data_IF_691229675078
#
_entry.id   IF_691229675078
#
_cell.length_a   1.000
_cell.length_b   1.000
_cell.length_c   1.000
_cell.angle_alpha   90.00
_cell.angle_beta   90.00
_cell.angle_gamma   90.00
#
_symmetry.space_group_name_H-M   'P 1'
#
loop_
_entity.id
_entity.type
_entity.pdbx_description
1 polymer ?
#
# COMPACT_ATOMS: atom_id res chain seq x y z
N UNK A 1 -10.44 -22.48 36.05
CA UNK A 1 -10.94 -22.98 35.42
C UNK A 1 -12.76 -23.34 35.72
N UNK A 2 -12.92 -24.46 36.93
CA UNK A 2 -14.14 -24.91 37.44
C UNK A 2 -14.92 -23.72 37.73
N UNK A 3 -14.35 -22.49 38.35
CA UNK A 3 -15.76 -21.40 38.73
C UNK A 3 -16.04 -20.52 37.28
N UNK A 4 -15.11 -21.07 35.87
CA UNK A 4 -15.64 -19.71 34.95
C UNK A 4 -16.39 -20.76 34.14
N UNK A 5 -16.35 -21.91 34.03
CA UNK A 5 -17.07 -23.16 33.41
C UNK A 5 -18.37 -23.15 34.45
N UNK A 6 -18.63 -23.05 35.59
CA UNK A 6 -19.89 -22.97 36.56
C UNK A 6 -20.56 -21.67 36.11
N UNK A 7 -20.20 -20.72 36.09
CA UNK A 7 -20.58 -19.30 35.65
C UNK A 7 -21.08 -19.32 34.27
N UNK A 8 -20.88 -20.03 33.05
CA UNK A 8 -21.61 -20.55 31.58
C UNK A 8 -22.36 -21.04 31.61
N UNK A 9 -22.07 -22.20 32.94
CA UNK A 9 -23.55 -23.26 32.93
C UNK A 9 -24.66 -23.07 33.37
N UNK A 10 -24.23 -22.21 34.48
CA UNK A 10 -25.93 -21.47 35.31
C UNK A 10 -26.34 -20.25 35.13
N UNK A 11 -25.57 -19.48 34.08
CA UNK A 11 -26.08 -17.86 34.20
C UNK A 11 -27.47 -18.11 33.81
N UNK A 12 -28.19 -19.19 33.35
CA UNK A 12 -30.09 -19.09 32.95
C UNK A 12 -30.42 -18.46 33.95
N UNK A 13 -29.90 -19.08 35.16
CA UNK A 13 -30.71 -18.71 36.45
C UNK A 13 -30.25 -17.19 37.06
N UNK A 14 -28.93 -16.97 36.57
CA UNK A 14 -28.93 -14.89 37.12
C UNK A 14 -29.06 -13.91 36.02
N UNK A 15 -29.56 -14.45 35.07
CA UNK A 15 -30.01 -13.61 33.80
C UNK A 15 -31.19 -13.76 33.81
N UNK A 16 -32.64 -12.75 34.16
CA UNK A 16 -33.33 -12.25 34.26
C UNK A 16 -33.84 -10.94 33.26
N UNK A 17 -34.63 -10.96 32.20
CA UNK A 17 -34.93 -10.67 31.20
C UNK A 17 -35.25 -8.76 32.28
N UNK A 18 -34.18 -8.49 32.64
CA UNK A 18 -34.38 -7.08 33.28
C UNK A 18 -33.37 -6.39 32.60
N UNK A 19 -33.24 -4.95 32.00
CA UNK A 19 -32.71 -4.32 31.39
C UNK A 19 -31.33 -3.20 32.21
N UNK A 20 -31.64 -3.74 33.55
CA UNK A 20 -30.61 -3.53 34.42
C UNK A 20 -29.38 -4.98 34.94
N UNK A 21 -29.58 -6.04 33.97
CA UNK A 21 -28.57 -6.80 33.79
C UNK A 21 -27.17 -6.80 33.31
N UNK A 22 -25.85 -6.50 33.32
CA UNK A 22 -24.78 -6.03 33.02
C UNK A 22 -24.53 -7.18 31.49
N UNK A 23 -25.21 -8.08 31.38
CA UNK A 23 -24.92 -8.52 30.31
C UNK A 23 -26.57 -9.46 29.68
N UNK A 24 -27.24 -9.26 28.09
CA UNK A 24 -28.01 -9.76 28.42
C UNK A 24 -28.28 -11.08 28.19
N UNK A 25 -29.57 -12.03 27.89
CA UNK A 25 -29.43 -13.18 27.78
C UNK A 25 -28.91 -13.83 26.70
N UNK A 26 -29.40 -13.39 25.25
CA UNK A 26 -29.09 -13.27 24.15
C UNK A 26 -27.39 -13.51 23.89
N UNK A 27 -26.61 -12.61 24.61
CA UNK A 27 -25.53 -12.13 24.68
C UNK A 27 -24.67 -13.60 25.16
N UNK A 28 -25.13 -14.34 26.52
CA UNK A 28 -24.82 -15.13 26.90
C UNK A 28 -24.83 -16.56 26.22
N UNK A 29 -25.92 -16.60 25.73
CA UNK A 29 -26.50 -17.84 24.94
C UNK A 29 -25.24 -17.97 23.87
N UNK A 30 -25.08 -16.20 23.12
CA UNK A 30 -24.19 -16.49 22.29
C UNK A 30 -22.72 -17.09 22.94
N UNK A 31 -22.03 -16.55 23.57
CA UNK A 31 -21.52 -16.71 24.34
C UNK A 31 -20.81 -17.91 24.63
N UNK A 32 -21.89 -18.74 25.13
CA UNK A 32 -21.86 -20.20 25.74
C UNK A 32 -21.42 -21.08 24.46
N UNK A 33 -22.78 -20.73 23.26
CA UNK A 33 -22.75 -21.36 22.27
C UNK A 33 -21.18 -21.42 21.68
N UNK A 34 -20.50 -19.61 21.45
CA UNK A 34 -18.83 -19.50 21.07
C UNK A 34 -18.14 -20.72 21.84
N UNK A 35 -18.24 -20.40 23.11
CA UNK A 35 -17.09 -21.02 23.50
C UNK A 35 -17.37 -22.96 23.20
N UNK A 36 -18.47 -23.22 23.81
CA UNK A 36 -18.74 -24.62 23.24
C UNK A 36 -18.27 -25.55 22.33
N UNK A 37 -18.38 -24.56 21.30
CA UNK A 37 -18.33 -24.73 19.54
C UNK A 37 -16.63 -24.50 18.97
N UNK A 38 -15.49 -23.69 20.18
CA UNK A 38 -14.77 -23.88 19.83
C UNK A 38 -13.70 -24.68 20.53
N UNK A 39 -14.30 -25.36 21.83
CA UNK A 39 -14.14 -26.28 22.42
C UNK A 39 -14.05 -28.06 21.32
N UNK A 40 -15.38 -28.12 21.01
CA UNK A 40 -15.23 -29.45 20.07
C UNK A 40 -14.71 -29.02 18.73
N UNK A 41 -14.56 -27.69 17.72
CA UNK A 41 -13.92 -27.51 16.91
C UNK A 41 -12.43 -28.17 17.35
N UNK A 42 -11.90 -27.75 18.22
CA UNK A 42 -10.39 -28.10 18.96
C UNK A 42 -10.14 -29.82 19.03
N UNK A 43 -11.34 -29.72 19.64
CA UNK A 43 -10.68 -31.97 20.09
C UNK A 43 -10.73 -32.08 18.54
N UNK A 44 -11.95 -32.08 17.71
CA UNK A 44 -11.96 -32.81 16.44
C UNK A 44 -10.75 -32.54 15.63
N UNK A 45 -10.20 -31.16 15.37
CA UNK A 45 -8.92 -30.81 15.25
C UNK A 45 -7.83 -31.60 15.48
N UNK A 46 -7.67 -31.65 16.93
CA UNK A 46 -6.48 -32.67 17.54
C UNK A 46 -6.68 -33.96 17.27
N UNK A 47 -8.03 -34.78 17.06
CA UNK A 47 -7.94 -35.97 16.89
C UNK A 47 -7.37 -35.94 15.07
N UNK A 48 -7.74 -35.08 14.30
CA UNK A 48 -7.64 -35.53 12.55
C UNK A 48 -6.52 -35.35 12.27
N UNK A 49 -5.58 -34.13 12.82
CA UNK A 49 -4.36 -33.66 12.52
C UNK A 49 -3.38 -33.39 13.80
N UNK A 50 -3.55 -34.15 14.61
CA UNK A 50 -2.74 -33.93 15.83
C UNK A 50 -2.66 -32.45 16.40
N UNK A 51 -1.60 -32.22 17.29
CA UNK A 51 -1.03 -31.58 17.78
C UNK A 51 -1.15 -30.51 17.33
N UNK A 52 -1.90 -29.35 16.80
CA UNK A 52 -1.51 -28.21 15.80
C UNK A 52 -2.28 -27.34 16.94
N UNK A 53 -1.40 -26.18 16.69
CA UNK A 53 -1.31 -24.79 17.47
C UNK A 53 -2.72 -23.96 16.45
N UNK A 54 -3.77 -23.55 17.08
CA UNK A 54 -4.86 -22.37 16.61
C UNK A 54 -4.85 -21.48 16.94
N UNK A 55 -4.83 -20.83 15.70
CA UNK A 55 -4.92 -18.86 15.99
C UNK A 55 -6.01 -18.22 16.34
N UNK A 56 -6.68 -18.18 17.16
CA UNK A 56 -8.30 -17.81 17.43
C UNK A 56 -8.82 -16.74 16.46
N UNK A 57 -7.77 -15.50 16.36
CA UNK A 57 -7.65 -14.50 15.54
C UNK A 57 -8.16 -14.79 14.32
N UNK A 58 -8.12 -15.73 13.70
CA UNK A 58 -9.09 -16.26 12.29
C UNK A 58 -9.87 -16.66 12.19
N UNK A 59 -10.94 -17.03 13.78
CA UNK A 59 -11.77 -17.47 13.39
C UNK A 59 -13.42 -16.23 13.72
N UNK A 60 -13.02 -15.31 14.15
CA UNK A 60 -13.32 -14.54 13.63
C UNK A 60 -14.65 -13.41 12.26
N UNK A 61 -15.21 -12.22 12.69
CA UNK A 61 -15.49 -11.77 11.67
C UNK A 61 -14.53 -11.05 11.35
N UNK A 62 -13.57 -10.49 12.01
CA UNK A 62 -12.89 -9.41 11.40
C UNK A 62 -11.98 -9.05 10.22
N UNK A 63 -12.05 -10.52 9.80
CA UNK A 63 -11.34 -10.60 8.19
C UNK A 63 -12.20 -10.00 7.13
N UNK A 64 -14.03 -10.12 7.44
CA UNK A 64 -14.78 -10.21 6.87
C UNK A 64 -15.08 -8.38 6.55
N UNK A 65 -14.90 -8.13 8.05
CA UNK A 65 -15.48 -6.65 8.42
C UNK A 65 -13.85 -5.86 7.75
N UNK A 66 -13.41 -6.16 7.96
CA UNK A 66 -11.79 -5.23 7.51
C UNK A 66 -11.83 -6.13 5.37
N UNK A 67 -12.54 -6.63 5.06
CA UNK A 67 -12.49 -6.85 3.53
C UNK A 67 -13.94 -5.49 3.46
N UNK A 68 -15.00 -5.71 4.07
CA UNK A 68 -15.93 -4.77 4.31
C UNK A 68 -15.61 -3.00 4.32
N UNK A 69 -14.80 -3.03 4.78
CA UNK A 69 -14.25 -1.74 5.22
C UNK A 69 -13.54 -1.71 4.04
N UNK A 70 -12.38 -2.40 3.41
CA UNK A 70 -11.40 -1.61 2.31
C UNK A 70 -12.17 -1.77 1.33
N UNK A 71 -13.58 -2.55 1.24
CA UNK A 71 -14.59 -1.68 -0.30
C UNK A 71 -15.34 -0.46 -0.04
N UNK A 72 -15.90 -0.30 1.39
CA UNK A 72 -16.21 1.18 1.68
C UNK A 72 -15.70 2.41 1.27
N UNK A 73 -13.82 2.12 1.68
CA UNK A 73 -12.62 2.98 1.18
C UNK A 73 -12.33 3.11 -0.03
N UNK A 74 -12.34 1.55 -1.03
CA UNK A 74 -12.20 1.95 -2.08
C UNK A 74 -12.99 2.69 -3.04
N UNK A 75 -13.96 3.20 -2.55
CA UNK A 75 -15.69 4.06 -2.79
C UNK A 75 -15.27 5.33 -2.55
N UNK A 76 -13.95 5.84 -2.32
CA UNK A 76 -13.53 7.42 -2.10
C UNK A 76 -14.44 8.20 -1.27
N UNK A 77 -15.30 8.83 -2.05
CA UNK A 77 -16.33 9.88 -0.91
C UNK A 77 -17.44 8.85 -0.84
N UNK A 78 -17.85 7.67 -1.65
CA UNK A 78 -18.78 7.19 -1.66
C UNK A 78 -19.00 5.92 -0.72
N UNK A 79 -19.09 6.10 0.58
CA UNK A 79 -18.99 5.10 1.23
C UNK A 79 -20.24 3.99 1.63
N UNK A 80 -21.25 4.28 0.70
CA UNK A 80 -22.07 3.33 0.71
C UNK A 80 -22.63 2.65 -0.44
N UNK A 81 -21.68 1.68 -0.90
CA UNK A 81 -22.03 1.20 -2.61
C UNK A 81 -23.15 0.48 -2.95
N UNK A 82 -23.70 1.40 -4.00
CA UNK A 82 -25.22 0.40 -4.49
C UNK A 82 -24.51 -0.85 -5.15
N UNK A 83 -25.90 -1.99 -5.12
CA UNK A 83 -25.87 -3.19 -5.48
C UNK A 83 -24.90 -3.61 -7.25
N UNK A 84 -25.42 -2.35 -7.90
CA UNK A 84 -24.45 -2.63 -9.22
C UNK A 84 -22.91 -2.17 -8.90
N UNK A 85 -22.58 -1.30 -7.79
CA UNK A 85 -21.22 -0.88 -7.71
C UNK A 85 -20.49 -2.03 -6.98
N UNK A 86 -21.05 -2.85 -5.94
CA UNK A 86 -20.35 -3.46 -5.20
C UNK A 86 -19.49 -4.86 -5.90
N UNK A 87 -19.84 -5.48 -7.27
CA UNK A 87 -19.19 -6.52 -7.76
C UNK A 87 -18.14 -5.59 -8.44
N UNK A 88 -18.12 -4.36 -9.21
CA UNK A 88 -17.12 -3.90 -9.58
C UNK A 88 -15.60 -3.43 -8.22
N UNK A 89 -16.30 -3.14 -7.62
CA UNK A 89 -15.34 -3.00 -6.25
C UNK A 89 -14.73 -4.17 -5.44
N UNK A 90 -15.68 -5.14 -5.68
CA UNK A 90 -14.77 -6.84 -5.44
C UNK A 90 -13.89 -7.19 -6.49
N UNK A 91 -14.39 -7.00 -7.78
CA UNK A 91 -13.25 -7.02 -8.58
C UNK A 91 -12.17 -6.70 -8.20
N UNK A 92 -11.78 -5.25 -8.62
CA UNK A 92 -11.12 -4.01 -8.02
C UNK A 92 -10.07 -4.95 -7.14
N UNK A 93 -10.55 -4.94 -5.66
CA UNK A 93 -10.13 -5.76 -5.06
C UNK A 93 -9.29 -6.83 -5.21
N UNK A 94 -10.09 -7.71 -5.85
CA UNK A 94 -9.26 -9.33 -6.40
C UNK A 94 -8.12 -8.74 -7.19
N UNK A 95 -8.15 -8.00 -8.17
CA UNK A 95 -7.27 -7.62 -9.14
C UNK A 95 -6.04 -6.65 -8.22
N UNK A 96 -6.17 -5.71 -7.52
CA UNK A 96 -5.23 -5.14 -6.70
C UNK A 96 -4.80 -5.72 -5.53
N UNK A 97 -5.36 -6.53 -4.60
CA UNK A 97 -4.50 -7.59 -3.92
C UNK A 97 -2.93 -8.11 -3.77
N UNK A 98 -3.07 -8.20 -5.22
CA UNK A 98 -1.52 -8.75 -5.72
C UNK A 98 -0.42 -7.94 -5.78
N UNK A 99 -0.53 -6.26 -5.79
CA UNK A 99 0.04 -5.41 -5.78
C UNK A 99 0.43 -4.76 -4.31
N UNK A 100 -0.69 -4.86 -3.47
CA UNK A 100 -0.65 -4.44 -1.99
C UNK A 100 0.09 -5.55 -1.06
N UNK A 101 0.12 -6.37 -1.68
CA UNK A 101 1.32 -7.99 -1.36
C UNK A 101 2.19 -7.94 -1.69
N UNK A 102 2.59 -7.57 -2.49
CA UNK A 102 4.38 -7.14 -3.20
C UNK A 102 5.36 -6.64 -1.99
N UNK A 103 4.45 -5.06 -2.00
CA UNK A 103 4.85 -3.87 -1.20
C UNK A 103 5.32 -4.43 0.14
N UNK A 104 4.20 -4.75 0.57
CA UNK A 104 3.87 -5.63 2.01
C UNK A 104 4.90 -7.18 2.38
N UNK A 105 5.33 -7.77 1.46
CA UNK A 105 6.39 -9.21 1.41
C UNK A 105 7.75 -8.50 1.36
N UNK A 106 8.07 -7.48 0.31
CA UNK A 106 9.05 -6.83 0.50
C UNK A 106 9.94 -6.34 1.64
N UNK A 107 9.26 -5.36 2.51
CA UNK A 107 9.32 -4.70 3.98
C UNK A 107 9.22 -6.62 5.15
N UNK A 108 7.93 -7.32 4.79
CA UNK A 108 7.57 -8.03 5.54
C UNK A 108 9.08 -9.67 5.74
N UNK A 109 9.55 -9.71 4.66
CA UNK A 109 10.68 -10.58 3.91
C UNK A 109 11.88 -10.10 4.41
N UNK A 110 12.36 -8.87 4.09
CA UNK A 110 13.63 -7.92 3.94
C UNK A 110 13.81 -8.04 5.57
N UNK A 111 12.30 -7.70 6.64
CA UNK A 111 13.02 -8.07 7.74
C UNK A 111 12.91 -9.40 8.62
N UNK A 112 12.51 -10.00 8.11
CA UNK A 112 13.00 -12.02 8.13
C UNK A 112 14.89 -11.92 8.08
N UNK A 113 14.57 -11.72 6.47
CA UNK A 113 16.12 -11.99 6.48
C UNK A 113 17.13 -11.38 7.25
N UNK A 114 16.58 -9.94 7.99
CA UNK A 114 17.69 -9.06 8.68
C UNK A 114 17.86 -9.70 9.44
N UNK A 115 16.65 -10.43 10.36
CA UNK A 115 16.75 -11.53 11.53
C UNK A 115 17.76 -12.64 11.50
N UNK A 116 17.18 -13.64 10.37
CA UNK A 116 18.07 -14.70 9.94
C UNK A 116 19.45 -14.37 10.00
N UNK A 117 19.83 -13.51 9.30
CA UNK A 117 21.16 -12.74 9.27
C UNK A 117 22.14 -12.31 9.68
N UNK A 118 21.42 -11.64 11.13
CA UNK A 118 21.76 -11.31 12.06
C UNK A 118 22.15 -9.78 11.59
N UNK A 119 21.79 -8.99 10.52
CA UNK A 119 21.79 -7.51 9.94
C UNK A 119 20.97 -6.84 10.77
N UNK A 120 20.84 -6.08 12.20
CA UNK A 120 20.25 -5.65 13.16
C UNK A 120 20.80 -4.31 12.99
N UNK A 121 21.52 -3.69 12.63
CA UNK A 121 22.65 -2.56 12.73
C UNK A 121 21.55 -1.33 12.17
N UNK A 122 21.84 -0.40 12.59
CA UNK A 122 21.13 0.65 11.99
C UNK A 122 20.90 0.68 10.64
N UNK A 123 22.65 0.62 10.08
CA UNK A 123 22.96 1.09 8.40
C UNK A 123 21.79 -0.11 7.68
N UNK A 124 21.91 -1.18 8.29
CA UNK A 124 21.34 -2.28 7.73
C UNK A 124 19.65 -2.39 7.46
N UNK A 125 18.97 -2.27 8.42
CA UNK A 125 17.69 -1.38 8.91
C UNK A 125 17.63 0.19 8.25
N UNK A 126 18.50 0.81 7.90
CA UNK A 126 17.81 1.85 7.42
C UNK A 126 17.68 1.23 5.99
N UNK A 127 18.20 0.24 5.24
CA UNK A 127 18.67 -0.02 3.78
C UNK A 127 16.90 -0.43 3.26
N UNK A 128 15.79 -1.35 4.63
CA UNK A 128 14.69 -1.82 4.29
C UNK A 128 13.68 -0.62 3.81
N UNK A 129 13.96 0.37 4.21
CA UNK A 129 13.30 1.63 3.66
C UNK A 129 14.13 2.81 2.94
N UNK A 130 14.58 2.17 1.23
CA UNK A 130 15.58 2.83 0.95
C UNK A 130 14.61 4.24 0.25
N UNK A 131 15.38 5.00 -0.33
CA UNK A 131 14.91 6.37 -0.53
C UNK A 131 14.73 6.04 -2.11
N UNK A 132 12.94 6.50 -2.59
CA UNK A 132 11.64 6.44 -3.38
C UNK A 132 11.84 7.69 -4.13
N UNK A 133 13.18 8.05 -5.37
CA UNK A 133 12.86 8.59 -6.34
C UNK A 133 11.46 8.90 -6.91
N UNK A 134 10.73 7.87 -7.27
CA UNK A 134 9.44 8.05 -7.94
C UNK A 134 7.71 8.78 -6.90
N UNK A 135 8.25 8.04 -5.40
CA UNK A 135 7.36 8.85 -4.38
C UNK A 135 7.73 10.59 -4.52
N UNK A 136 9.10 10.59 -4.29
CA UNK A 136 9.50 11.76 -4.10
C UNK A 136 9.07 13.10 -5.78
N UNK A 137 9.38 12.05 -6.73
CA UNK A 137 8.88 12.50 -7.78
C UNK A 137 7.55 13.17 -8.01
N UNK A 138 6.57 12.73 -7.47
CA UNK A 138 5.06 12.84 -7.60
C UNK A 138 5.06 13.83 -6.76
N UNK A 139 5.57 14.11 -5.63
CA UNK A 139 5.11 15.46 -4.77
C UNK A 139 5.15 16.89 -5.60
N UNK A 140 5.66 16.95 -6.54
CA UNK A 140 6.15 18.22 -7.36
C UNK A 140 4.58 18.43 -7.82
N UNK A 141 3.91 17.01 -8.50
CA UNK A 141 2.74 17.38 -9.17
C UNK A 141 1.29 17.91 -8.11
N UNK A 142 1.43 17.19 -6.71
CA UNK A 142 0.79 17.64 -5.91
C UNK A 142 1.02 19.21 -5.60
N UNK A 143 2.27 19.21 -5.75
CA UNK A 143 2.73 20.90 -5.54
C UNK A 143 1.75 21.88 -6.34
N UNK A 144 2.03 21.30 -7.28
CA UNK A 144 1.90 22.25 -9.00
C UNK A 144 -0.14 22.42 -9.20
N UNK A 145 -0.46 21.53 -8.39
CA UNK A 145 -1.52 21.53 -8.61
C UNK A 145 -2.21 22.20 -6.97
N UNK A 146 -1.25 22.41 -6.06
CA UNK A 146 -1.63 23.35 -4.99
C UNK A 146 -1.84 24.74 -4.95
N UNK A 147 -2.83 25.48 -4.32
CA UNK A 147 -2.39 27.12 -4.08
C UNK A 147 -2.01 27.13 -3.09
N UNK A 148 -0.90 28.14 -2.75
CA UNK A 148 0.11 28.74 -1.90
C UNK A 148 -1.21 29.61 -0.54
N UNK A 149 -0.69 29.79 0.54
CA UNK A 149 -1.39 30.32 1.19
C UNK A 149 -1.36 32.01 1.34
N UNK A 150 -2.84 32.57 0.41
CA UNK A 150 -2.56 34.14 0.47
C UNK A 150 -1.93 34.27 -1.24
N UNK A 151 -2.04 32.37 -1.80
CA UNK A 151 -1.39 32.76 -3.73
C UNK A 151 -3.16 33.34 -3.85
N UNK A 152 -2.68 34.04 -5.58
CA UNK A 152 -3.85 34.05 -6.19
C UNK A 152 -3.18 34.05 -7.51
N UNK A 153 -2.99 33.10 -7.65
CA UNK A 153 -3.17 32.43 -9.19
C UNK A 153 -3.98 32.51 -9.89
N UNK A 154 -4.10 32.95 -11.15
CA UNK A 154 -4.51 32.85 -12.06
C UNK A 154 -5.92 31.56 -12.58
N UNK A 155 -7.28 32.12 -12.63
CA UNK A 155 -8.35 30.74 -12.12
C UNK A 155 -8.23 29.59 -12.76
N UNK A 156 -7.64 30.17 -13.95
CA UNK A 156 -7.72 28.19 -14.86
C UNK A 156 -6.38 27.47 -14.56
N UNK A 157 -5.90 28.06 -14.12
CA UNK A 157 -3.40 27.64 -14.38
C UNK A 157 -4.07 26.11 -14.09
N UNK A 158 -4.26 25.68 -12.97
CA UNK A 158 -4.37 24.38 -12.50
C UNK A 158 -5.00 23.86 -13.35
N UNK A 159 -6.63 23.51 -13.94
CA UNK A 159 -6.77 23.35 -15.14
C UNK A 159 -6.90 23.02 -16.23
N UNK A 160 -5.60 24.10 -17.23
CA UNK A 160 -5.03 24.39 -18.14
C UNK A 160 -3.91 23.39 -17.46
N UNK A 161 -3.01 23.21 -16.24
CA UNK A 161 -1.81 22.19 -16.15
C UNK A 161 -2.44 20.91 -16.18
N UNK A 162 -3.33 20.53 -15.54
CA UNK A 162 -4.07 19.51 -15.42
C UNK A 162 -4.47 18.65 -17.25
N UNK A 163 -5.33 19.30 -17.18
CA UNK A 163 -5.66 19.48 -18.62
C UNK A 163 -4.78 18.72 -19.94
N UNK A 164 -3.66 19.49 -20.05
CA UNK A 164 -2.38 19.49 -20.81
C UNK A 164 -2.08 18.47 -20.75
N UNK A 165 -1.49 18.05 -19.76
CA UNK A 165 -1.23 16.90 -18.75
C UNK A 165 -1.94 15.78 -19.10
N UNK A 166 -3.10 15.68 -18.72
CA UNK A 166 -3.91 14.54 -19.38
C UNK A 166 -3.80 14.13 -20.61
N UNK A 167 -4.09 15.48 -21.59
CA UNK A 167 -4.08 15.54 -23.05
C UNK A 167 -3.12 14.83 -23.33
N UNK A 168 -1.50 15.07 -22.74
CA UNK A 168 -0.34 14.74 -23.50
C UNK A 168 0.06 12.90 -23.22
N UNK A 169 -0.46 12.94 -21.98
CA UNK A 169 -0.48 11.35 -21.76
C UNK A 169 -1.45 10.64 -22.96
N UNK A 170 -2.19 11.00 -23.04
CA UNK A 170 -3.35 10.44 -23.57
C UNK A 170 -2.84 10.06 -25.20
N UNK A 171 -2.80 11.58 -25.60
CA UNK A 171 -1.73 11.11 -27.00
C UNK A 171 -0.50 10.31 -27.08
N UNK A 172 0.23 10.08 -25.88
CA UNK A 172 1.66 9.27 -25.73
C UNK A 172 1.00 7.74 -25.40
N UNK A 173 -0.52 7.61 -25.39
CA UNK A 173 -1.05 6.18 -25.14
C UNK A 173 -0.79 5.61 -23.99
N UNK A 174 -1.47 4.72 -23.83
CA UNK A 174 -1.50 3.60 -22.14
C UNK A 174 -0.23 3.36 -21.56
N UNK A 175 0.64 3.00 -22.46
CA UNK A 175 2.35 2.78 -21.89
C UNK A 175 2.94 3.96 -20.72
N UNK A 176 2.58 5.31 -21.10
CA UNK A 176 2.35 6.39 -20.42
C UNK A 176 0.79 6.87 -19.02
N UNK A 177 -0.33 6.72 -20.06
CA UNK A 177 -1.46 7.23 -19.10
C UNK A 177 -1.93 6.20 -17.77
N UNK A 178 -1.73 4.87 -18.40
CA UNK A 178 -2.11 3.87 -17.28
C UNK A 178 -0.82 3.97 -15.58
N UNK A 179 0.09 3.68 -15.44
CA UNK A 179 0.70 3.80 -15.07
C UNK A 179 0.51 5.44 -13.47
N UNK A 180 0.17 6.84 -14.60
CA UNK A 180 0.05 7.81 -13.68
C UNK A 180 -1.05 7.73 -13.24
N UNK A 181 -2.12 7.01 -13.98
CA UNK A 181 -3.53 7.09 -13.12
C UNK A 181 -3.68 6.14 -12.16
N UNK A 182 -2.76 5.18 -11.57
CA UNK A 182 -2.27 4.16 -10.71
C UNK A 182 -1.88 5.11 -9.41
N UNK A 183 -1.43 6.51 -9.35
CA UNK A 183 -0.05 7.20 -8.80
C UNK A 183 1.45 6.79 -9.20
N UNK A 184 1.25 5.78 -10.14
CA UNK A 184 2.99 5.24 -10.53
C UNK A 184 3.37 6.40 -11.39
N UNK A 185 4.69 6.69 -10.82
CA UNK A 185 5.91 7.39 -11.26
C UNK A 185 6.91 7.07 -11.83
N UNK A 186 6.75 6.87 -13.25
CA UNK A 186 8.31 6.39 -13.56
C UNK A 186 8.58 7.08 -14.91
N UNK A 187 10.45 6.99 -14.49
CA UNK A 187 10.87 8.27 -15.53
C UNK A 187 10.44 8.33 -16.99
N UNK A 188 10.25 7.50 -17.87
CA UNK A 188 10.26 7.56 -19.43
C UNK A 188 8.78 8.39 -19.20
N UNK A 189 7.86 7.71 -19.12
CA UNK A 189 6.39 8.28 -19.20
C UNK A 189 6.13 9.40 -18.49
N UNK A 190 7.15 9.57 -17.55
CA UNK A 190 7.56 11.37 -17.14
C UNK A 190 8.14 11.96 -18.09
N UNK A 191 8.91 12.33 -18.26
CA UNK A 191 9.61 12.53 -19.44
C UNK A 191 9.48 13.04 -20.73
N UNK A 192 8.46 11.26 -21.27
CA UNK A 192 7.87 11.84 -22.19
C UNK A 192 6.85 12.88 -22.36
N UNK A 193 5.95 12.65 -20.97
CA UNK A 193 4.66 13.66 -20.95
C UNK A 193 5.20 15.05 -20.45
N UNK A 194 6.30 15.44 -19.70
CA UNK A 194 6.83 16.60 -19.67
C UNK A 194 7.47 17.42 -20.87
N UNK A 195 8.29 16.45 -21.86
CA UNK A 195 8.55 17.00 -22.96
C UNK A 195 7.63 17.09 -23.80
N UNK A 196 6.28 16.12 -24.35
CA UNK A 196 5.03 16.64 -24.96
C UNK A 196 4.15 18.24 -24.37
N UNK A 197 3.83 18.18 -23.37
CA UNK A 197 3.96 19.35 -22.55
C UNK A 197 4.65 20.60 -22.57
N UNK A 198 5.75 20.88 -23.10
CA UNK A 198 7.06 21.62 -23.28
C UNK A 198 6.36 22.13 -24.72
N UNK A 199 6.27 21.23 -25.19
CA UNK A 199 5.66 21.46 -26.90
C UNK A 199 4.84 21.64 -27.36
N UNK A 200 3.66 21.25 -26.75
CA UNK A 200 1.96 21.44 -27.10
C UNK A 200 1.43 22.58 -26.48
N UNK A 201 1.83 23.13 -24.90
CA UNK A 201 1.98 23.94 -24.35
C UNK A 201 3.18 24.68 -23.50
N UNK A 202 4.13 25.42 -24.50
CA UNK A 202 5.19 26.04 -23.70
C UNK A 202 5.21 27.48 -23.40
N UNK A 203 3.43 28.07 -23.24
CA UNK A 203 3.29 29.23 -22.10
C UNK A 203 2.83 28.53 -20.93
N UNK A 204 2.57 27.49 -20.98
CA UNK A 204 2.54 27.15 -19.27
C UNK A 204 3.93 26.94 -18.68
N UNK A 205 5.18 26.89 -18.52
CA UNK A 205 6.16 26.78 -17.80
C UNK A 205 6.36 28.06 -17.19
N UNK A 206 6.04 29.46 -17.84
CA UNK A 206 6.33 30.47 -17.36
C UNK A 206 5.66 30.74 -15.73
N UNK A 207 4.75 30.15 -15.94
CA UNK A 207 2.95 30.10 -14.71
C UNK A 207 3.15 29.14 -14.29
N UNK A 208 4.08 27.72 -14.36
CA UNK A 208 4.32 27.12 -14.12
C UNK A 208 5.44 27.15 -12.69
N UNK A 209 6.52 27.99 -12.91
CA UNK A 209 7.77 28.18 -12.54
C UNK A 209 7.18 29.55 -11.35
N UNK A 210 6.61 30.65 -11.53
CA UNK A 210 5.97 31.41 -10.82
C UNK A 210 5.07 30.93 -9.65
N UNK A 211 4.29 29.86 -9.75
CA UNK A 211 3.62 29.55 -8.89
C UNK A 211 4.07 28.56 -8.17
N UNK A 212 4.88 27.73 -8.70
CA UNK A 212 5.97 26.92 -7.62
C UNK A 212 6.80 27.37 -7.10
N UNK A 213 7.64 28.43 -7.79
CA UNK A 213 9.03 28.75 -7.16
C UNK A 213 9.92 28.02 -7.72
N UNK A 214 10.68 28.98 -7.90
CA UNK A 214 12.30 28.54 -8.89
C UNK A 214 12.95 27.18 -7.74
N UNK A 215 13.00 27.20 -6.78
CA UNK A 215 13.73 26.27 -5.43
C UNK A 215 13.16 24.95 -5.09
N UNK A 216 11.79 25.04 -5.22
CA UNK A 216 11.01 23.38 -5.93
C UNK A 216 11.63 22.96 -6.56
N UNK A 217 11.10 23.50 -8.07
CA UNK A 217 11.42 23.39 -9.30
C UNK A 217 12.99 22.41 -9.06
N UNK A 218 14.15 22.81 -8.42
CA UNK A 218 15.55 22.92 -8.49
C UNK A 218 15.33 21.43 -7.51
N UNK A 219 14.83 21.43 -6.48
CA UNK A 219 14.33 20.03 -5.89
C UNK A 219 14.05 19.12 -6.53
N UNK A 220 13.26 19.28 -7.04
CA UNK A 220 12.21 18.24 -7.66
C UNK A 220 13.60 17.81 -8.91
N UNK A 221 14.39 18.68 -9.57
CA UNK A 221 14.82 17.98 -10.88
C UNK A 221 15.97 17.00 -10.17
N UNK A 222 16.30 17.30 -8.72
CA UNK A 222 17.18 16.32 -8.40
C UNK A 222 16.33 14.70 -8.34
N UNK A 223 15.31 15.00 -7.89
CA UNK A 223 14.74 13.66 -7.97
C UNK A 223 14.52 13.20 -9.04
N UNK A 224 13.91 14.08 -9.53
CA UNK A 224 13.97 13.56 -11.68
C UNK A 224 15.29 12.63 -12.05
N UNK A 225 15.84 13.50 -11.81
CA UNK A 225 17.54 12.99 -12.25
C UNK A 225 17.69 11.60 -10.87
N UNK A 226 17.57 11.35 -9.93
CA UNK A 226 17.69 10.11 -9.13
C UNK A 226 16.57 9.19 -9.76
N UNK A 227 15.49 9.84 -9.97
CA UNK A 227 14.51 8.28 -11.02
C UNK A 227 15.25 7.75 -12.01
N UNK A 228 15.51 8.64 -12.73
CA UNK A 228 16.38 8.16 -14.24
C UNK A 228 17.50 7.16 -13.90
N UNK A 229 18.54 7.56 -13.23
CA UNK A 229 19.37 6.96 -12.38
C UNK A 229 18.75 5.74 -11.74
N UNK A 230 17.84 5.15 -11.09
CA UNK A 230 17.52 4.26 -10.55
C UNK A 230 17.16 3.16 -11.67
N UNK A 231 16.12 3.45 -13.05
CA UNK A 231 15.43 3.27 -13.71
C UNK A 231 16.84 2.87 -14.47
N UNK A 232 17.97 3.39 -14.88
CA UNK A 232 18.66 3.32 -15.58
C UNK A 232 19.67 1.63 -14.45
N UNK A 233 19.97 1.89 -13.54
CA UNK A 233 20.71 1.04 -12.40
C UNK A 233 20.07 -0.07 -12.67
N UNK A 234 18.38 -0.08 -12.05
CA UNK A 234 17.49 -1.63 -12.27
C UNK A 234 17.84 -2.62 -13.94
N UNK A 235 17.34 -1.71 -14.75
CA UNK A 235 17.45 -2.39 -16.05
C UNK A 235 19.27 -2.69 -16.41
N UNK A 236 19.98 -2.23 -15.93
CA UNK A 236 21.50 -2.29 -15.90
C UNK A 236 21.78 -3.80 -15.01
N UNK A 237 21.14 -3.91 -13.58
CA UNK A 237 21.64 -5.00 -12.92
C UNK A 237 20.69 -6.43 -13.12
N UNK A 238 19.10 -5.76 -14.11
CA UNK A 238 18.08 -7.15 -13.87
C UNK A 238 18.95 -8.48 -14.41
N UNK A 239 19.83 -8.72 -15.52
CA UNK A 239 20.31 -9.48 -16.10
C UNK A 239 21.33 -10.32 -14.79
N UNK A 240 21.63 -9.72 -13.98
CA UNK A 240 22.74 -9.95 -12.89
C UNK A 240 22.22 -10.19 -11.44
N UNK A 241 20.66 -10.30 -11.34
CA UNK A 241 20.58 -10.47 -9.91
C UNK A 241 20.39 -11.30 -9.22
N UNK A 242 20.37 -12.84 -10.14
CA UNK A 242 20.78 -13.99 -9.59
C UNK A 242 22.40 -14.09 -8.95
N UNK A 243 22.91 -13.50 -9.42
CA UNK A 243 24.22 -13.45 -8.74
C UNK A 243 24.55 -12.67 -7.59
N UNK A 244 23.74 -12.28 -7.01
CA UNK A 244 23.25 -11.56 -5.63
C UNK A 244 23.04 -13.07 -4.82
N UNK A 245 22.36 -14.37 -5.24
CA UNK A 245 23.11 -15.09 -4.17
C UNK A 245 23.80 -16.11 -4.25
N UNK A 246 25.01 -15.57 -5.25
CA UNK A 246 26.51 -16.35 -4.82
C UNK A 246 27.39 -15.81 -3.86
N UNK A 247 26.74 -14.52 -3.61
CA UNK A 247 27.55 -13.51 -3.06
C UNK A 247 27.92 -14.42 -1.31
N UNK A 248 29.00 -15.11 -0.87
CA UNK A 248 29.27 -16.03 0.05
C UNK A 248 28.88 -14.76 1.94
N UNK A 249 29.63 -13.37 1.71
CA UNK A 249 29.11 -13.12 3.03
C UNK A 249 27.63 -12.49 2.52
N UNK A 250 27.04 -13.01 4.41
CA UNK A 250 25.51 -12.61 4.74
C UNK A 250 25.58 -11.47 4.51
N UNK A 251 26.47 -10.45 5.46
CA UNK A 251 26.04 -8.92 5.06
C UNK A 251 25.99 -8.27 3.63
N UNK A 252 27.14 -8.74 3.16
CA UNK A 252 27.20 -8.15 1.60
C UNK A 252 25.91 -8.41 0.22
N UNK A 253 25.79 -9.93 0.58
CA UNK A 253 24.12 -10.33 0.28
C UNK A 253 23.23 -9.46 0.62
N UNK A 254 22.84 -8.93 1.81
CA UNK A 254 21.50 -8.48 2.59
C UNK A 254 22.37 -7.14 1.61
N UNK A 255 23.03 -6.49 1.45
CA UNK A 255 22.72 -4.80 0.87
C UNK A 255 22.53 -4.82 -0.54
N UNK A 256 22.85 -5.89 -0.59
CA UNK A 256 23.07 -5.93 -2.70
C UNK A 256 21.82 -6.46 -2.65
N UNK A 257 21.20 -7.49 -2.06
CA UNK A 257 19.56 -6.94 -2.16
C UNK A 257 18.49 -6.58 -2.08
N UNK A 258 18.81 -5.25 -1.13
CA UNK A 258 18.52 -4.00 -0.34
C UNK A 258 18.13 -2.83 -1.48
N UNK A 259 19.71 -3.18 -1.94
CA UNK A 259 20.01 -2.19 -3.10
C UNK A 259 19.65 -2.59 -4.65
N UNK A 260 19.49 -3.90 -4.86
CA UNK A 260 18.54 -3.96 -6.27
C UNK A 260 17.09 -4.07 -6.18
N UNK A 261 16.62 -4.42 -4.74
CA UNK A 261 15.19 -3.69 -4.28
C UNK A 261 14.73 -2.08 -4.61
N UNK A 262 16.00 -1.18 -3.73
CA UNK A 262 15.69 0.03 -3.56
C UNK A 262 16.00 0.45 -5.18
N UNK A 263 16.68 0.41 -6.01
CA UNK A 263 16.41 0.34 -7.45
C UNK A 263 15.29 -0.13 -8.14
N UNK A 264 14.42 -1.30 -7.79
CA UNK A 264 13.63 -1.54 -8.48
C UNK A 264 12.17 -0.88 -8.75
N UNK A 265 12.01 -0.65 -6.46
CA UNK A 265 10.37 0.48 -6.26
C UNK A 265 10.85 1.14 -6.16
N UNK A 266 11.98 2.37 -6.25
CA UNK A 266 12.49 3.11 -6.12
C UNK A 266 12.28 3.93 -7.33
N UNK A 267 11.86 3.18 -8.69
CA UNK A 267 12.06 3.94 -10.12
C UNK A 267 10.48 3.47 -10.53
N UNK A 268 9.67 3.02 -9.85
CA UNK A 268 8.47 2.71 -9.80
C UNK A 268 8.26 1.69 -10.69
N UNK A 269 9.02 0.54 -11.41
CA UNK A 269 9.14 -1.12 -11.81
C UNK A 269 8.14 -1.83 -11.03
N UNK A 270 7.55 -1.74 -9.92
CA UNK A 270 6.55 -2.55 -9.16
C UNK A 270 5.54 -2.61 -9.86
N UNK A 271 5.00 -1.99 -10.92
CA UNK A 271 3.82 -1.97 -11.89
C UNK A 271 3.62 -3.20 -12.82
#
# INVERSE_FOLDING_TARGET
MRRLEEFFTNWRDEAEDNLDCFITHETMFDLQLTIDGFFGFMREMFHTEGEIGIKPRRLNSDPLENFFGGLRGAGGQSSNPTAVRLPYLIQQQITSRPLKRAARRRLTDGVVEAVEWNQLDREALKSLNAYSPSLSSAWMFQKAMSVPVGGRPPPQLINSILGTNFATMENLGDPVLRPFLQDVVQWTPLARTLLGMMVSAPQLLPSILLSVGALPIADWLRHFIALGAYDLLFRAAQPFEGAVEGIADDSERFKWKRRLEAWKYGSGNDY
#
